data_IF_792321164200
#
_entry.id   IF_792321164200
#
_cell.length_a   1.000
_cell.length_b   1.000
_cell.length_c   1.000
_cell.angle_alpha   90.00
_cell.angle_beta   90.00
_cell.angle_gamma   90.00
#
_symmetry.space_group_name_H-M   'P 1'
#
loop_
_entity.id
_entity.type
_entity.pdbx_description
1 polymer ?
#
# COMPACT_ATOMS: atom_id res chain seq x y z
N UNK A 1 -57.24 41.99 -68.22
CA UNK A 1 -57.91 43.14 -67.84
C UNK A 1 -57.63 43.27 -66.34
N UNK A 2 -57.49 44.09 -65.95
CA UNK A 2 -57.55 45.17 -64.63
C UNK A 2 -56.24 44.58 -63.94
N UNK A 3 -55.26 44.78 -63.41
CA UNK A 3 -54.79 45.92 -62.47
C UNK A 3 -55.33 45.55 -60.83
N UNK A 4 -54.73 45.54 -60.25
CA UNK A 4 -54.23 46.69 -58.80
C UNK A 4 -53.44 46.45 -58.11
N UNK A 5 -52.54 47.49 -58.23
CA UNK A 5 -51.26 47.73 -57.22
C UNK A 5 -52.28 47.94 -55.59
N UNK A 6 -51.18 47.56 -54.23
CA UNK A 6 -51.26 48.38 -53.09
C UNK A 6 -50.14 48.04 -52.31
N UNK A 7 -49.11 48.98 -52.53
CA UNK A 7 -48.37 49.23 -51.13
C UNK A 7 -48.67 48.84 -50.45
N UNK A 8 -48.24 48.11 -48.93
CA UNK A 8 -48.16 48.22 -47.63
C UNK A 8 -46.98 48.26 -46.74
N UNK A 9 -46.75 49.29 -46.34
CA UNK A 9 -45.67 49.83 -45.70
C UNK A 9 -44.88 48.76 -44.86
N UNK A 10 -43.45 48.58 -44.85
CA UNK A 10 -42.87 47.79 -43.54
C UNK A 10 -42.67 48.49 -41.89
N UNK A 11 -43.64 48.43 -41.46
CA UNK A 11 -42.91 48.01 -39.64
C UNK A 11 -41.99 47.00 -39.53
N UNK A 12 -41.01 47.68 -39.12
CA UNK A 12 -39.46 47.08 -38.73
C UNK A 12 -40.25 47.00 -37.40
N UNK A 13 -40.34 46.00 -36.66
CA UNK A 13 -40.16 45.50 -35.19
C UNK A 13 -39.06 45.54 -34.72
N UNK A 14 -38.08 45.79 -33.96
CA UNK A 14 -37.21 45.85 -33.40
C UNK A 14 -37.19 45.18 -32.63
N UNK A 15 -37.33 43.69 -32.02
CA UNK A 15 -37.60 42.79 -30.75
C UNK A 15 -36.18 42.66 -30.31
N UNK A 16 -35.50 43.92 -29.24
CA UNK A 16 -34.37 43.09 -28.53
C UNK A 16 -34.31 42.33 -27.53
N UNK A 17 -34.07 41.23 -28.37
CA UNK A 17 -33.28 40.56 -27.25
C UNK A 17 -32.25 40.71 -25.72
N UNK A 18 -32.70 41.00 -25.25
CA UNK A 18 -32.33 40.88 -23.47
C UNK A 18 -31.52 39.38 -23.37
N UNK A 19 -30.42 39.29 -23.43
CA UNK A 19 -29.37 38.50 -23.80
C UNK A 19 -29.25 38.03 -21.88
N UNK A 20 -30.29 37.77 -20.37
CA UNK A 20 -29.87 37.99 -19.63
C UNK A 20 -28.88 36.56 -19.33
N UNK A 21 -27.41 37.21 -19.06
CA UNK A 21 -26.52 35.82 -18.74
C UNK A 21 -26.68 35.22 -17.45
N UNK A 22 -27.43 34.25 -17.62
CA UNK A 22 -27.28 33.84 -15.77
C UNK A 22 -26.05 33.34 -15.70
N UNK A 23 -24.81 34.36 -15.09
CA UNK A 23 -23.79 33.87 -14.38
C UNK A 23 -24.49 32.98 -13.43
N UNK A 24 -24.31 31.53 -13.55
CA UNK A 24 -24.55 30.22 -12.64
C UNK A 24 -23.48 30.34 -12.03
N UNK A 25 -23.05 30.93 -10.85
CA UNK A 25 -22.58 30.51 -9.84
C UNK A 25 -22.59 29.15 -9.40
N UNK A 26 -21.54 28.74 -9.94
CA UNK A 26 -21.30 27.10 -9.64
C UNK A 26 -21.19 27.11 -8.37
N UNK A 27 -21.71 27.27 -7.14
CA UNK A 27 -21.72 27.23 -5.63
C UNK A 27 -21.09 24.91 -5.89
N UNK A 28 -19.57 25.29 -6.28
CA UNK A 28 -19.47 24.01 -5.71
C UNK A 28 -19.10 24.51 -4.13
N UNK A 29 -19.93 23.35 -3.46
CA UNK A 29 -19.84 23.27 -2.36
C UNK A 29 -18.35 23.13 -1.70
N UNK A 30 -18.19 22.93 -0.70
CA UNK A 30 -16.31 23.06 0.27
C UNK A 30 -16.36 21.68 -0.02
N UNK A 31 -15.57 21.40 -1.21
CA UNK A 31 -14.80 19.70 -1.11
C UNK A 31 -14.50 19.68 -0.25
N UNK A 32 -14.64 19.29 0.78
CA UNK A 32 -13.77 19.04 2.34
C UNK A 32 -13.33 17.60 2.05
N UNK A 33 -11.66 18.17 1.63
CA UNK A 33 -10.33 17.26 1.20
C UNK A 33 -10.12 17.05 2.51
N UNK A 34 -9.28 17.80 3.46
CA UNK A 34 -8.73 17.75 5.22
C UNK A 34 -9.62 16.75 5.72
N UNK A 35 -8.57 16.07 6.94
CA UNK A 35 -9.70 14.87 7.56
C UNK A 35 -10.99 15.90 8.72
N UNK A 36 -11.74 15.04 8.53
CA UNK A 36 -12.86 15.86 8.76
C UNK A 36 -13.59 14.99 9.73
N UNK A 37 -14.33 15.81 11.08
CA UNK A 37 -14.95 15.04 12.33
C UNK A 37 -14.35 14.33 13.28
N UNK A 38 -12.64 14.66 13.37
CA UNK A 38 -12.06 13.94 14.54
C UNK A 38 -12.31 13.50 15.61
N UNK A 39 -12.47 12.68 16.56
CA UNK A 39 -13.27 12.25 18.14
C UNK A 39 -12.02 11.58 18.05
N UNK A 40 -12.04 12.15 18.91
CA UNK A 40 -10.37 10.83 19.94
C UNK A 40 -11.27 10.51 21.27
N UNK A 41 -11.29 8.78 20.75
CA UNK A 41 -11.71 7.88 21.21
C UNK A 41 -11.04 7.22 22.59
N UNK A 42 -9.58 7.12 22.48
CA UNK A 42 -9.15 6.38 23.32
C UNK A 42 -7.11 7.39 23.68
N UNK A 43 -6.71 7.63 24.73
CA UNK A 43 -5.77 8.46 24.81
C UNK A 43 -5.63 9.92 24.82
N UNK A 44 -5.00 10.69 24.41
CA UNK A 44 -5.00 12.29 24.56
C UNK A 44 -4.39 13.06 23.65
N UNK A 45 -5.24 13.27 22.41
CA UNK A 45 -5.15 14.29 21.46
C UNK A 45 -5.71 15.45 21.35
N UNK A 46 -5.07 16.80 20.98
CA UNK A 46 -6.00 17.60 20.46
C UNK A 46 -6.02 17.83 18.70
N UNK A 47 -6.48 18.00 18.02
CA UNK A 47 -6.69 18.28 16.62
C UNK A 47 -6.99 20.20 16.20
N UNK A 48 -5.95 20.51 15.21
CA UNK A 48 -5.74 22.10 15.15
C UNK A 48 -6.02 21.53 13.28
N UNK A 49 -6.99 22.31 12.97
CA UNK A 49 -6.47 22.83 11.02
C UNK A 49 -6.24 24.41 10.77
N UNK A 50 -5.83 24.65 10.24
CA UNK A 50 -5.46 26.00 9.81
C UNK A 50 -4.99 26.43 8.64
N UNK A 51 -5.76 26.50 7.55
CA UNK A 51 -5.27 26.14 6.13
C UNK A 51 -5.08 25.27 5.46
N UNK A 52 -4.30 24.85 5.09
CA UNK A 52 -3.99 23.53 4.61
C UNK A 52 -3.10 22.54 5.26
N UNK A 53 -3.35 22.92 6.77
CA UNK A 53 -2.69 22.36 7.51
C UNK A 53 -3.42 21.83 8.59
N UNK A 54 -3.49 20.10 8.91
CA UNK A 54 -4.25 19.64 10.42
C UNK A 54 -3.13 19.34 10.95
N UNK A 55 -2.88 19.84 12.14
CA UNK A 55 -1.97 19.16 13.24
C UNK A 55 -2.90 18.00 14.53
N UNK A 56 -1.82 16.86 14.64
CA UNK A 56 -2.64 15.94 15.57
C UNK A 56 -1.87 16.19 16.86
N UNK A 57 -2.20 16.78 17.98
CA UNK A 57 -0.89 17.00 18.86
C UNK A 57 -1.33 15.64 19.81
N UNK A 58 -0.83 14.61 19.96
CA UNK A 58 -0.68 13.58 20.87
C UNK A 58 -0.18 13.36 22.02
N UNK A 59 -0.31 13.52 23.35
CA UNK A 59 -0.13 13.06 24.58
C UNK A 59 0.34 12.15 24.95
N UNK A 60 -0.47 11.08 24.81
CA UNK A 60 -0.08 9.64 25.43
C UNK A 60 0.54 9.05 24.10
N UNK A 61 1.35 7.83 24.72
CA UNK A 61 1.78 6.62 23.43
C UNK A 61 0.92 6.30 22.64
N UNK A 62 -0.20 5.55 23.16
CA UNK A 62 -1.46 5.53 22.23
C UNK A 62 -2.51 6.48 21.82
N UNK A 63 -3.29 6.81 21.34
CA UNK A 63 -4.63 7.50 20.87
C UNK A 63 -5.50 6.85 19.50
N UNK A 64 -6.35 6.73 19.84
CA UNK A 64 -7.50 6.52 19.00
C UNK A 64 -8.24 7.40 18.66
N UNK A 65 -8.63 7.68 17.03
CA UNK A 65 -9.38 8.75 16.70
C UNK A 65 -10.25 8.61 15.59
N UNK A 66 -11.38 8.52 15.81
CA UNK A 66 -11.97 8.55 15.07
C UNK A 66 -12.65 9.88 14.25
N UNK A 67 -13.27 9.58 13.01
CA UNK A 67 -13.28 10.43 11.53
C UNK A 67 -14.11 9.89 10.57
N UNK A 68 -14.41 11.31 10.24
CA UNK A 68 -16.01 11.14 9.34
C UNK A 68 -15.29 10.67 7.96
N UNK A 69 -13.98 11.17 7.16
CA UNK A 69 -13.31 11.18 6.46
C UNK A 69 -12.03 11.55 6.67
N UNK A 70 -11.09 10.90 6.01
CA UNK A 70 -9.64 10.98 6.07
C UNK A 70 -8.67 11.39 4.79
N UNK A 71 -9.02 12.63 3.79
CA UNK A 71 -8.03 12.31 2.82
C UNK A 71 -7.57 14.53 2.76
N UNK A 72 -6.75 14.06 1.71
CA UNK A 72 -5.75 15.25 1.52
C UNK A 72 -5.88 15.79 0.15
N UNK A 73 -5.94 16.96 -0.13
CA UNK A 73 -5.51 17.57 -1.56
C UNK A 73 -4.19 17.70 -1.58
N UNK A 74 -3.41 17.68 -2.90
CA UNK A 74 -1.65 18.11 -3.11
C UNK A 74 -1.12 18.99 -2.40
N UNK A 75 -2.03 20.00 -2.04
CA UNK A 75 -1.25 21.48 -1.37
C UNK A 75 -1.47 21.40 0.58
N UNK A 76 -2.04 19.69 0.77
CA UNK A 76 -2.92 20.03 2.33
C UNK A 76 -1.88 18.82 3.20
N UNK A 77 -1.89 19.25 4.09
CA UNK A 77 -0.73 18.49 5.35
C UNK A 77 -1.01 17.89 6.25
N UNK A 78 -1.30 16.86 6.87
CA UNK A 78 -1.42 16.32 8.27
C UNK A 78 -0.15 15.84 8.70
N UNK A 79 -0.02 16.22 9.77
CA UNK A 79 0.91 16.29 10.99
C UNK A 79 0.73 15.64 12.13
N UNK A 80 1.46 14.76 12.41
CA UNK A 80 1.33 13.98 14.14
C UNK A 80 2.22 14.41 14.89
N UNK A 81 2.18 15.09 15.72
CA UNK A 81 3.21 15.29 16.56
C UNK A 81 2.97 14.71 18.09
N UNK A 82 3.65 13.50 17.74
CA UNK A 82 3.52 12.15 18.66
C UNK A 82 4.80 12.54 19.98
N UNK A 83 4.66 12.17 21.07
CA UNK A 83 5.87 11.46 22.18
C UNK A 83 7.02 11.80 21.98
N UNK A 84 7.48 10.49 21.23
CA UNK A 84 8.50 9.68 20.61
C UNK A 84 8.15 8.42 19.46
N UNK A 85 8.71 7.97 18.58
CA UNK A 85 8.88 7.40 17.93
C UNK A 85 8.36 6.36 17.52
N UNK A 86 7.90 5.85 18.89
CA UNK A 86 7.22 4.42 19.36
C UNK A 86 5.65 4.57 19.46
N UNK A 87 5.44 6.12 19.97
CA UNK A 87 4.24 5.78 20.46
C UNK A 87 3.44 6.48 18.79
N UNK A 88 1.87 5.54 18.94
CA UNK A 88 1.08 4.98 17.98
C UNK A 88 -0.43 6.22 18.08
N UNK A 89 -0.86 6.69 16.72
CA UNK A 89 -2.11 7.23 16.40
C UNK A 89 -2.66 6.01 15.73
N UNK A 90 -3.74 5.13 15.99
CA UNK A 90 -4.93 4.78 15.49
C UNK A 90 -6.31 5.60 14.66
N UNK A 91 -6.06 5.34 14.08
CA UNK A 91 -6.96 6.28 12.68
C UNK A 91 -7.83 5.90 12.37
N UNK A 92 -9.00 5.85 12.30
CA UNK A 92 -10.49 5.00 11.96
C UNK A 92 -11.54 5.82 11.55
N UNK A 93 -11.46 5.82 10.14
CA UNK A 93 -13.00 6.40 9.21
C UNK A 93 -13.68 5.83 9.42
N UNK A 94 -14.84 6.04 9.95
CA UNK A 94 -16.48 5.77 10.64
C UNK A 94 -17.43 5.85 9.41
N UNK A 95 -16.91 7.39 8.50
CA UNK A 95 -18.04 7.14 7.22
C UNK A 95 -17.96 5.92 6.17
N UNK A 96 -18.67 6.81 5.32
CA UNK A 96 -18.88 5.85 3.74
C UNK A 96 -17.96 6.18 2.93
N UNK A 97 -16.95 7.24 2.61
CA UNK A 97 -16.37 7.73 1.87
C UNK A 97 -14.66 6.86 2.02
N UNK A 98 -14.55 6.49 0.75
CA UNK A 98 -12.72 5.76 0.81
C UNK A 98 -11.87 7.18 1.35
N UNK A 99 -10.61 6.92 1.49
CA UNK A 99 -9.56 7.76 2.10
C UNK A 99 -9.08 7.75 0.41
N UNK A 100 -8.70 9.47 0.36
CA UNK A 100 -8.15 9.64 -0.80
C UNK A 100 -6.64 10.78 -0.44
N UNK A 101 -5.49 9.95 -0.80
CA UNK A 101 -4.33 11.22 0.24
C UNK A 101 -3.69 11.37 -1.13
N UNK A 102 -3.87 12.76 -1.35
CA UNK A 102 -3.10 13.17 -2.28
C UNK A 102 -2.17 14.22 -1.98
N UNK A 103 -1.89 14.94 -1.05
CA UNK A 103 -1.61 15.57 -0.65
C UNK A 103 -0.09 14.71 0.88
N UNK A 104 0.39 15.62 1.75
CA UNK A 104 1.42 15.27 2.56
C UNK A 104 0.74 14.60 4.13
N UNK A 105 1.49 13.32 4.44
CA UNK A 105 1.01 12.65 5.68
C UNK A 105 2.15 12.46 6.51
N UNK A 106 2.44 13.34 7.81
CA UNK A 106 3.91 13.09 8.49
C UNK A 106 3.47 12.90 9.77
N UNK A 107 4.51 11.89 10.72
CA UNK A 107 4.81 11.46 11.64
C UNK A 107 5.46 11.75 12.72
N UNK A 108 5.77 11.75 13.78
CA UNK A 108 7.03 11.67 14.55
C UNK A 108 7.09 9.98 15.34
N UNK A 109 5.87 9.94 15.68
CA UNK A 109 5.56 8.45 15.62
C UNK A 109 5.11 7.25 14.63
N UNK A 110 4.10 6.14 15.14
CA UNK A 110 3.51 5.38 14.01
C UNK A 110 2.38 5.99 13.83
N UNK A 111 1.58 5.70 12.64
CA UNK A 111 0.15 6.06 11.89
C UNK A 111 -0.49 4.82 11.50
N UNK A 112 -1.44 4.33 12.28
CA UNK A 112 -2.28 3.42 11.73
C UNK A 112 -3.74 3.69 10.77
N UNK A 113 -3.86 3.81 9.64
CA UNK A 113 -5.06 4.37 8.82
C UNK A 113 -6.07 3.13 8.89
N UNK A 114 -7.11 3.22 8.89
CA UNK A 114 -7.81 2.30 8.54
C UNK A 114 -9.42 3.00 7.97
N UNK A 115 -9.61 2.62 6.63
CA UNK A 115 -10.47 2.67 6.60
C UNK A 115 -11.01 1.31 5.66
N UNK A 116 -12.56 0.82 5.73
CA UNK A 116 -13.11 -0.41 4.80
C UNK A 116 -13.54 0.07 3.89
N UNK A 117 -14.03 1.51 3.36
CA UNK A 117 -14.56 1.87 2.04
C UNK A 117 -13.05 2.25 1.11
N UNK A 118 -11.74 1.89 1.57
CA UNK A 118 -10.59 1.56 0.66
C UNK A 118 -9.89 3.33 0.76
N UNK A 119 -8.32 2.93 0.53
CA UNK A 119 -7.92 3.75 0.86
C UNK A 119 -6.79 3.88 -0.33
N UNK A 120 -6.53 5.17 -1.07
CA UNK A 120 -5.68 5.43 -1.97
C UNK A 120 -4.90 6.59 -1.73
N UNK A 121 -3.49 5.95 -1.32
CA UNK A 121 -2.43 6.99 -2.15
C UNK A 121 -2.07 7.82 -3.40
N UNK A 122 -2.54 8.45 -3.60
CA UNK A 122 -2.52 9.20 -4.59
C UNK A 122 -0.77 9.52 -5.53
N UNK A 123 -0.83 9.33 -6.87
CA UNK A 123 0.68 10.04 -7.49
C UNK A 123 1.07 11.56 -6.82
N UNK A 124 2.60 11.39 -6.42
CA UNK A 124 2.85 12.77 -5.61
C UNK A 124 2.35 12.72 -3.95
N UNK A 125 1.49 12.00 -3.25
CA UNK A 125 1.53 12.31 -2.11
C UNK A 125 2.65 11.52 -1.62
N UNK A 126 2.81 12.09 -0.12
CA UNK A 126 3.61 11.46 0.67
C UNK A 126 3.49 11.04 1.87
N UNK A 127 4.17 9.83 2.54
CA UNK A 127 3.87 9.06 3.70
C UNK A 127 5.30 9.03 4.37
N UNK A 128 5.47 9.96 5.31
CA UNK A 128 7.01 10.01 6.34
C UNK A 128 6.32 9.91 7.67
N UNK A 129 6.62 8.42 8.66
CA UNK A 129 6.58 7.95 9.32
C UNK A 129 7.48 7.49 9.90
N UNK A 130 7.57 7.27 11.54
CA UNK A 130 8.71 6.30 12.24
C UNK A 130 7.64 4.71 11.85
N UNK A 131 6.81 4.56 11.95
CA UNK A 131 5.92 2.91 11.05
C UNK A 131 4.61 3.57 10.38
N UNK A 132 4.03 2.95 9.39
CA UNK A 132 2.75 2.94 8.85
C UNK A 132 1.65 1.46 8.54
N UNK A 133 0.84 1.79 9.04
CA UNK A 133 -0.21 0.81 8.55
C UNK A 133 -1.59 1.42 7.80
N UNK A 134 -1.51 0.83 6.86
CA UNK A 134 -2.67 1.15 5.99
C UNK A 134 -3.81 -0.11 5.95
N UNK A 135 -4.94 0.18 6.64
CA UNK A 135 -5.80 -1.25 5.94
C UNK A 135 -6.99 -1.14 5.42
N UNK A 136 -7.65 -1.77 5.20
CA UNK A 136 -8.93 -2.08 4.74
C UNK A 136 -10.09 -2.67 6.00
N UNK A 137 -9.12 -3.77 6.10
CA UNK A 137 -9.32 -4.09 7.87
C UNK A 137 -9.63 -3.52 9.31
N UNK A 138 -10.52 -4.00 10.03
CA UNK A 138 -10.80 -3.42 11.16
C UNK A 138 -9.48 -4.05 12.58
N UNK A 139 -9.30 -2.68 13.26
CA UNK A 139 -8.46 -3.09 14.80
C UNK A 139 -9.86 -2.75 15.35
N UNK A 140 -9.68 -3.51 16.69
CA UNK A 140 -10.81 -2.57 17.51
C UNK A 140 -9.76 -2.25 18.60
N UNK A 141 -10.62 -0.80 18.88
CA UNK A 141 -9.67 -0.31 19.99
C UNK A 141 -9.28 -1.28 21.00
N UNK A 142 -10.07 -2.43 21.76
CA UNK A 142 -9.91 -3.35 22.55
C UNK A 142 -8.32 -3.84 22.44
N UNK A 143 -8.39 -4.66 21.10
CA UNK A 143 -6.78 -5.20 20.34
C UNK A 143 -5.87 -4.33 20.57
N UNK A 144 -6.21 -2.55 20.09
CA UNK A 144 -5.37 -1.81 19.89
C UNK A 144 -4.54 -1.51 21.56
N UNK A 145 -5.52 -1.28 22.26
CA UNK A 145 -4.70 -0.82 23.29
C UNK A 145 -4.33 -1.86 24.22
N UNK A 146 -4.53 -3.65 23.74
CA UNK A 146 -3.83 -4.41 24.73
C UNK A 146 -2.59 -4.76 23.61
N UNK A 147 -2.17 -3.82 22.25
CA UNK A 147 -1.05 -4.28 21.50
C UNK A 147 -1.23 -5.64 20.87
N UNK A 148 -2.61 -6.20 20.62
CA UNK A 148 -2.92 -7.18 19.59
C UNK A 148 -3.04 -6.82 18.50
N UNK A 149 -2.64 -6.89 17.53
CA UNK A 149 -2.86 -6.27 16.29
C UNK A 149 -3.02 -7.34 15.26
N UNK A 150 -4.52 -7.90 15.83
CA UNK A 150 -5.51 -8.52 14.57
C UNK A 150 -6.08 -7.88 13.95
N UNK A 151 -6.36 -7.51 12.69
CA UNK A 151 -7.01 -7.06 11.72
C UNK A 151 -7.77 -7.93 11.12
N UNK A 152 -9.33 -7.68 11.55
CA UNK A 152 -10.28 -8.33 10.76
C UNK A 152 -11.59 -7.65 10.21
N UNK A 153 -11.76 -8.63 8.74
CA UNK A 153 -13.27 -7.77 8.06
C UNK A 153 -14.32 -7.08 8.69
N UNK A 154 -14.49 -6.37 8.61
CA UNK A 154 -16.27 -5.69 8.62
C UNK A 154 -16.90 -5.37 7.75
N UNK A 155 -17.62 -6.06 6.93
CA UNK A 155 -18.08 -5.63 5.71
C UNK A 155 -17.05 -5.12 4.45
N UNK A 156 -15.59 -4.91 4.51
CA UNK A 156 -14.87 -3.96 3.80
C UNK A 156 -14.81 -4.98 2.41
N UNK A 157 -14.68 -4.41 1.68
CA UNK A 157 -14.94 -4.39 -0.23
C UNK A 157 -13.58 -3.46 -0.63
N UNK A 158 -13.57 -2.66 0.22
CA UNK A 158 -12.23 -1.59 -0.56
C UNK A 158 -10.85 -2.19 -0.49
N UNK A 159 -9.91 -1.58 -1.36
CA UNK A 159 -8.73 -2.06 -1.53
C UNK A 159 -7.56 -0.77 -1.03
N UNK A 160 -6.20 -0.95 -0.64
CA UNK A 160 -5.10 -0.45 -0.84
C UNK A 160 -4.19 -0.15 -1.62
N UNK A 161 -4.22 0.62 -2.02
CA UNK A 161 -3.69 1.11 -3.33
C UNK A 161 -2.41 2.25 -3.03
N UNK A 162 -1.29 2.49 -3.51
CA UNK A 162 -0.25 2.80 -3.18
C UNK A 162 0.09 3.70 -5.22
N UNK A 163 0.16 5.23 -5.04
CA UNK A 163 0.52 5.50 -6.17
C UNK A 163 1.59 6.61 -5.97
N UNK A 164 1.55 6.71 -4.51
CA UNK A 164 2.39 7.55 -3.90
C UNK A 164 4.26 7.40 -3.28
N UNK A 165 4.53 7.83 -2.45
CA UNK A 165 5.83 7.35 -1.74
C UNK A 165 5.06 7.54 -0.11
N UNK A 166 5.32 6.16 -0.09
CA UNK A 166 5.15 5.92 1.76
C UNK A 166 6.82 5.79 2.15
N UNK A 167 7.23 6.25 3.36
CA UNK A 167 8.91 6.22 4.19
C UNK A 167 8.12 5.77 5.62
N UNK A 168 9.04 4.86 6.00
CA UNK A 168 9.32 4.61 7.64
C UNK A 168 10.74 5.05 8.08
N UNK A 169 11.04 5.90 9.02
CA UNK A 169 12.03 5.83 9.67
C UNK A 169 12.70 4.69 9.23
N UNK A 170 14.30 4.70 9.52
CA UNK A 170 15.23 3.48 9.60
C UNK A 170 14.39 2.18 10.98
N UNK A 171 14.27 1.37 10.63
CA UNK A 171 13.75 -0.07 11.50
C UNK A 171 12.61 0.56 11.21
N UNK A 172 11.79 1.55 11.16
CA UNK A 172 10.63 1.21 10.83
C UNK A 172 9.70 0.02 10.63
N UNK A 173 8.74 0.38 9.80
CA UNK A 173 7.92 -0.31 8.96
C UNK A 173 6.85 0.19 8.23
N UNK A 174 6.34 -0.68 7.20
CA UNK A 174 5.36 -0.43 6.43
C UNK A 174 4.17 -1.54 6.18
N UNK A 175 3.39 -1.13 6.59
CA UNK A 175 2.07 -2.83 6.20
C UNK A 175 1.31 -1.94 5.52
N UNK A 176 0.56 -3.03 4.62
CA UNK A 176 -0.79 -2.79 3.58
C UNK A 176 -1.69 -3.39 3.47
N UNK A 177 -2.21 -3.69 4.27
CA UNK A 177 -3.75 -4.84 4.80
C UNK A 177 -4.92 -4.65 3.93
N UNK A 178 -5.65 -5.94 3.30
CA UNK A 178 -6.93 -5.55 2.76
C UNK A 178 -7.37 -6.77 2.07
N UNK A 179 -8.78 -7.30 1.24
CA UNK A 179 -8.51 -7.67 0.36
C UNK A 179 -7.86 -7.84 -0.57
N UNK A 180 -7.61 -6.46 -1.41
CA UNK A 180 -6.50 -6.87 -2.43
C UNK A 180 -5.56 -5.39 -1.91
N UNK A 181 -4.75 -5.17 -2.39
CA UNK A 181 -3.63 -4.09 -1.78
C UNK A 181 -2.72 -4.40 -3.13
N UNK A 182 -2.33 -3.42 -3.77
CA UNK A 182 -1.70 -2.73 -4.63
C UNK A 182 -0.25 -2.08 -5.10
N UNK A 183 0.89 -1.78 -4.79
CA UNK A 183 2.18 -1.05 -5.33
C UNK A 183 2.20 -0.67 -6.07
N UNK A 184 1.67 0.75 -6.55
CA UNK A 184 2.28 1.06 -7.99
C UNK A 184 3.07 2.83 -8.05
N UNK A 185 3.84 2.56 -6.11
CA UNK A 185 4.11 3.70 -5.97
C UNK A 185 5.63 3.18 -5.58
N UNK A 186 6.07 4.05 -4.44
CA UNK A 186 7.22 3.46 -3.93
C UNK A 186 7.25 3.29 -2.41
N UNK A 187 7.62 2.44 -1.79
CA UNK A 187 7.91 2.12 0.15
C UNK A 187 9.09 2.35 0.23
N UNK A 188 9.45 2.79 1.05
CA UNK A 188 10.72 2.62 1.79
C UNK A 188 10.74 2.31 3.11
N UNK A 189 11.67 1.00 3.40
CA UNK A 189 11.64 0.97 5.01
C UNK A 189 13.30 0.39 5.27
N UNK A 190 14.09 1.19 5.10
CA UNK A 190 15.63 0.95 5.58
C UNK A 190 15.91 0.50 6.70
N UNK A 191 16.65 -1.11 6.70
CA UNK A 191 16.74 -2.00 7.66
C UNK A 191 15.61 -1.81 8.93
N UNK A 192 13.98 -1.38 7.81
CA UNK A 192 13.18 -2.50 8.49
C UNK A 192 12.03 -3.31 7.76
N UNK A 193 10.86 -3.52 7.74
CA UNK A 193 10.21 -4.22 7.57
C UNK A 193 8.91 -3.65 6.55
N UNK A 194 8.40 -4.18 5.29
CA UNK A 194 7.25 -4.27 4.37
C UNK A 194 6.68 -4.90 4.41
N UNK A 195 5.38 -5.27 4.52
CA UNK A 195 4.70 -6.17 4.52
C UNK A 195 3.25 -5.71 3.74
N UNK A 196 2.93 -6.28 2.23
CA UNK A 196 1.68 -6.54 1.55
C UNK A 196 0.98 -7.82 1.93
N UNK A 197 -0.23 -7.55 2.49
CA UNK A 197 -0.74 -8.70 2.81
C UNK A 197 -2.59 -8.50 2.60
N UNK A 198 -2.83 -10.33 1.81
CA UNK A 198 -4.16 -10.13 1.38
C UNK A 198 -5.05 -11.23 1.77
N UNK A 199 -6.13 -10.82 2.54
CA UNK A 199 -6.78 -11.94 3.62
C UNK A 199 -8.09 -11.02 4.16
N UNK A 200 -9.02 -11.63 4.89
CA UNK A 200 -10.26 -11.42 5.81
C UNK A 200 -9.85 -11.00 7.09
N UNK A 201 -8.58 -12.28 7.07
CA UNK A 201 -7.81 -11.67 9.00
C UNK A 201 -6.55 -12.09 8.80
N UNK A 202 -5.99 -10.49 9.37
CA UNK A 202 -4.03 -10.48 9.26
C UNK A 202 -4.09 -9.98 10.91
N UNK A 203 -2.62 -10.91 11.32
CA UNK A 203 -2.05 -10.95 12.23
C UNK A 203 -0.68 -10.13 12.17
N UNK A 204 -0.59 -9.23 12.59
CA UNK A 204 1.19 -8.27 12.79
C UNK A 204 1.94 -8.69 13.94
N UNK A 205 2.28 -9.31 13.86
CA UNK A 205 3.63 -9.94 15.17
C UNK A 205 4.58 -8.88 15.10
N UNK A 206 4.92 -8.17 16.29
CA UNK A 206 6.24 -7.39 16.72
C UNK A 206 7.05 -8.65 17.70
N UNK A 207 8.13 -7.61 17.28
CA UNK A 207 9.25 -7.93 18.85
C UNK A 207 9.70 -6.29 18.67
N UNK A 208 9.13 -6.01 20.41
CA UNK A 208 9.52 -4.44 20.33
C UNK A 208 8.74 -3.40 19.54
N UNK A 209 9.32 -2.97 19.07
CA UNK A 209 8.60 -1.65 17.81
C UNK A 209 9.33 -2.46 16.68
N UNK A 210 9.71 -3.80 16.12
CA UNK A 210 9.86 -4.17 14.85
C UNK A 210 9.02 -4.69 13.96
N UNK A 211 8.29 -4.98 12.98
CA UNK A 211 7.36 -6.20 12.55
C UNK A 211 8.44 -6.88 12.21
N UNK A 212 8.21 -8.18 12.43
CA UNK A 212 8.74 -9.35 12.28
C UNK A 212 8.15 -10.56 11.78
N UNK A 213 6.81 -10.30 11.25
CA UNK A 213 6.04 -11.31 10.67
C UNK A 213 4.64 -10.45 10.39
N UNK A 214 4.25 -11.54 9.29
CA UNK A 214 2.77 -10.82 8.97
C UNK A 214 1.86 -12.50 8.64
N UNK A 215 0.98 -12.88 9.43
CA UNK A 215 0.27 -14.30 9.21
C UNK A 215 -1.11 -13.89 8.26
N UNK A 216 -1.49 -14.24 7.62
CA UNK A 216 -2.72 -14.38 6.70
C UNK A 216 -3.96 -15.16 7.46
N UNK A 217 -4.72 -15.38 8.50
CA UNK A 217 -5.20 -15.94 9.11
C UNK A 217 -6.70 -16.89 8.76
N UNK A 218 -7.02 -15.82 8.07
CA UNK A 218 -8.25 -15.61 7.25
C UNK A 218 -8.28 -15.60 5.37
N UNK A 219 -8.68 -16.35 4.53
CA UNK A 219 -8.22 -16.10 3.27
C UNK A 219 -9.83 -14.81 2.79
N UNK A 220 -9.70 -14.78 1.62
CA UNK A 220 -10.67 -13.90 0.98
C UNK A 220 -10.90 -14.67 -0.39
N UNK A 221 -12.16 -13.68 -0.66
CA UNK A 221 -12.37 -13.92 -2.44
C UNK A 221 -11.83 -13.85 -3.39
N UNK A 222 -11.32 -12.64 -3.30
CA UNK A 222 -10.23 -11.99 -4.26
C UNK A 222 -8.86 -11.53 -3.92
N UNK A 223 -7.95 -13.26 -3.39
CA UNK A 223 -6.92 -12.38 -2.74
C UNK A 223 -5.73 -11.77 -3.18
N UNK A 224 -5.52 -10.76 -3.45
CA UNK A 224 -4.27 -10.22 -4.27
C UNK A 224 -3.24 -9.34 -3.32
N UNK A 225 -2.33 -9.43 -3.94
CA UNK A 225 -1.27 -8.90 -3.88
C UNK A 225 -0.71 -8.59 -4.69
N UNK A 226 -0.02 -7.34 -5.26
CA UNK A 226 0.75 -7.03 -6.33
C UNK A 226 1.78 -5.62 -6.40
N UNK A 227 2.93 -6.26 -6.66
CA UNK A 227 4.08 -4.99 -6.44
C UNK A 227 4.04 -4.07 -8.45
N UNK A 228 4.03 -3.07 -8.71
CA UNK A 228 4.21 -3.02 -9.78
C UNK A 228 5.40 -1.85 -10.30
N UNK A 229 5.90 -0.77 -9.02
CA UNK A 229 6.80 -0.34 -9.31
C UNK A 229 7.84 -0.47 -8.25
N UNK A 230 7.84 0.35 -7.23
CA UNK A 230 9.17 -0.11 -6.05
C UNK A 230 9.15 -0.87 -4.39
N UNK A 231 9.96 -1.46 -4.09
CA UNK A 231 9.78 -1.76 -2.32
C UNK A 231 11.42 -1.66 -2.32
N UNK A 232 11.59 -1.08 -1.07
CA UNK A 232 13.29 -0.83 -0.94
C UNK A 232 13.29 -0.82 1.03
N UNK A 233 13.53 -1.72 1.23
CA UNK A 233 13.95 -2.66 2.83
C UNK A 233 15.13 -3.00 3.15
N UNK A 234 16.19 -2.89 2.35
CA UNK A 234 18.22 -3.11 2.59
C UNK A 234 18.12 -2.83 4.35
N UNK A 235 18.79 -3.99 4.46
CA UNK A 235 18.89 -4.60 5.75
C UNK A 235 17.90 -5.00 6.50
N UNK A 236 16.92 -5.15 5.51
CA UNK A 236 15.37 -5.69 6.53
C UNK A 236 14.86 -6.41 5.89
N UNK A 237 13.47 -7.00 5.77
CA UNK A 237 12.45 -7.57 5.32
C UNK A 237 11.18 -7.09 4.21
N UNK A 238 11.20 -7.86 3.36
CA UNK A 238 10.36 -7.57 2.65
C UNK A 238 8.98 -8.60 2.56
N UNK A 239 7.41 -8.38 3.05
CA UNK A 239 7.01 -9.78 2.79
C UNK A 239 5.64 -9.58 2.23
N UNK A 240 5.78 -10.09 1.24
CA UNK A 240 4.09 -10.26 -0.20
C UNK A 240 3.49 -11.73 0.21
N UNK A 241 2.42 -11.24 0.65
CA UNK A 241 1.64 -12.58 1.11
C UNK A 241 -0.19 -12.18 0.57
N UNK A 242 -0.35 -13.50 0.04
CA UNK A 242 -1.91 -13.47 0.00
C UNK A 242 -2.71 -14.99 0.28
N UNK A 243 -4.09 -15.15 0.54
CA UNK A 243 -4.69 -16.17 1.22
C UNK A 243 -5.93 -16.04 0.83
N UNK A 244 -5.82 -16.86 -0.58
CA UNK A 244 -7.74 -17.38 -0.76
C UNK A 244 -8.59 -17.48 0.45
N UNK A 245 -9.58 -17.53 0.17
CA UNK A 245 -11.06 -17.89 1.10
C UNK A 245 -11.13 -19.35 0.33
N UNK A 246 -10.89 -19.85 -0.19
CA UNK A 246 -11.30 -21.31 -1.01
C UNK A 246 -10.24 -21.73 -2.07
N UNK A 247 -9.77 -22.74 -1.72
CA UNK A 247 -8.60 -23.21 -3.19
C UNK A 247 -9.29 -23.40 -4.33
N UNK A 248 -10.76 -22.86 -4.63
CA UNK A 248 -10.71 -23.31 -6.17
C UNK A 248 -10.86 -21.31 -6.81
N UNK A 249 -10.51 -20.37 -5.74
CA UNK A 249 -10.54 -19.34 -5.84
C UNK A 249 -8.94 -18.94 -6.43
N UNK A 250 -7.85 -19.58 -5.89
CA UNK A 250 -6.45 -19.13 -6.07
C UNK A 250 -6.14 -17.75 -5.95
N UNK A 251 -5.35 -17.47 -4.62
CA UNK A 251 -4.45 -16.37 -4.04
C UNK A 251 -3.63 -15.77 -5.42
N UNK A 252 -3.21 -14.82 -4.94
CA UNK A 252 -2.35 -13.76 -6.25
C UNK A 252 -1.37 -13.45 -5.72
N UNK A 253 -0.01 -13.13 -6.02
CA UNK A 253 1.08 -12.57 -5.21
C UNK A 253 2.04 -12.46 -6.21
N UNK A 254 1.48 -10.85 -7.13
CA UNK A 254 2.91 -10.52 -8.27
C UNK A 254 3.43 -9.58 -7.65
N UNK A 255 4.94 -9.59 -8.88
CA UNK A 255 5.77 -9.16 -8.92
C UNK A 255 5.88 -8.55 -10.31
N UNK A 256 5.87 -7.67 -10.91
CA UNK A 256 6.41 -6.78 -11.96
C UNK A 256 7.42 -5.57 -11.52
N UNK A 257 7.25 -5.37 -10.57
CA UNK A 257 8.20 -3.93 -10.28
C UNK A 257 9.63 -4.78 -9.39
N UNK A 258 9.96 -3.75 -8.81
CA UNK A 258 11.49 -3.80 -7.72
C UNK A 258 10.98 -4.16 -6.33
N UNK A 259 11.85 -5.02 -5.63
CA UNK A 259 11.65 -5.60 -4.41
C UNK A 259 12.91 -5.78 -4.37
N UNK A 260 14.11 -5.06 -3.09
CA UNK A 260 15.22 -5.00 -2.65
C UNK A 260 15.27 -5.03 -1.29
N UNK A 261 15.56 -5.85 -1.06
CA UNK A 261 16.16 -6.22 0.78
C UNK A 261 17.47 -6.39 0.56
N UNK A 262 18.56 -5.76 0.28
CA UNK A 262 20.13 -6.17 0.11
C UNK A 262 20.77 -5.91 1.10
N UNK A 263 21.65 -6.52 1.69
CA UNK A 263 22.42 -6.59 2.71
C UNK A 263 23.06 -5.40 2.82
N UNK A 264 23.03 -5.46 4.40
CA UNK A 264 23.67 -3.84 4.94
C UNK A 264 24.76 -4.15 6.01
N UNK A 265 25.79 -3.94 5.82
CA UNK A 265 26.72 -4.56 6.77
C UNK A 265 26.75 -5.85 7.19
N UNK A 266 25.86 -6.46 8.07
CA UNK A 266 25.98 -7.58 8.93
C UNK A 266 24.11 -7.83 9.06
N UNK A 267 23.23 -6.85 8.69
CA UNK A 267 22.32 -7.07 8.52
C UNK A 267 21.66 -7.49 7.00
N UNK A 268 21.34 -8.96 6.96
CA UNK A 268 21.14 -9.81 6.05
C UNK A 268 19.61 -9.34 5.09
N UNK A 269 19.58 -8.80 4.36
CA UNK A 269 17.89 -8.60 3.80
C UNK A 269 17.53 -10.05 3.31
N UNK A 270 15.45 -9.67 3.72
CA UNK A 270 14.96 -10.94 3.44
C UNK A 270 13.95 -10.95 2.42
N UNK A 271 13.65 -11.23 1.23
CA UNK A 271 12.11 -11.27 0.62
C UNK A 271 11.54 -12.56 0.88
N UNK A 272 10.17 -12.49 0.99
CA UNK A 272 9.07 -13.52 0.80
C UNK A 272 7.60 -13.14 0.25
N UNK A 273 7.71 -13.89 -0.84
CA UNK A 273 6.14 -14.08 -1.50
C UNK A 273 5.49 -15.51 -1.84
N UNK A 274 4.69 -15.26 -1.13
CA UNK A 274 3.62 -16.53 -0.86
C UNK A 274 2.24 -16.51 -1.06
N UNK A 275 1.77 -16.94 -1.69
CA UNK A 275 0.66 -16.79 -2.65
C UNK A 275 -0.31 -18.54 -2.23
N UNK A 276 -1.09 -18.48 -0.75
CA UNK A 276 -1.58 -19.64 0.07
C UNK A 276 -3.04 -19.68 -0.88
N UNK A 277 -2.64 -21.45 -1.04
CA UNK A 277 -3.62 -22.13 -2.14
C UNK A 277 -3.57 -20.74 -3.81
N UNK A 278 -2.50 -20.44 -3.97
CA UNK A 278 -2.61 -19.84 -5.61
C UNK A 278 -0.99 -19.69 -6.19
N UNK A 279 -1.10 -18.54 -6.67
CA UNK A 279 -0.04 -18.54 -7.61
C UNK A 279 1.21 -17.12 -7.21
N UNK A 280 2.23 -17.42 -7.03
CA UNK A 280 2.94 -16.22 -7.37
C UNK A 280 4.14 -15.99 -8.36
N UNK A 281 3.44 -15.01 -9.08
CA UNK A 281 4.26 -14.73 -10.21
C UNK A 281 4.99 -13.46 -10.72
N UNK A 282 6.46 -13.86 -10.49
CA UNK A 282 7.42 -13.17 -10.33
C UNK A 282 8.08 -12.43 -11.95
N UNK A 283 7.97 -11.14 -12.66
CA UNK A 283 8.27 -11.18 -13.67
C UNK A 283 8.97 -9.53 -13.47
N UNK A 284 9.37 -9.76 -12.47
CA UNK A 284 9.96 -8.03 -11.83
C UNK A 284 11.70 -8.34 -11.63
N UNK A 285 12.03 -7.27 -10.42
CA UNK A 285 13.26 -7.72 -9.75
C UNK A 285 13.32 -7.99 -8.11
N UNK A 286 14.01 -9.49 -7.81
CA UNK A 286 13.73 -9.78 -6.45
C UNK A 286 15.31 -9.65 -6.32
N UNK A 287 15.97 -8.76 -5.11
CA UNK A 287 17.60 -8.59 -5.05
C UNK A 287 17.84 -8.53 -3.40
N UNK A 288 18.10 -9.41 -2.97
CA UNK A 288 18.51 -9.42 -1.41
C UNK A 288 20.13 -9.69 -1.93
N UNK A 289 21.01 -9.07 -2.57
CA UNK A 289 22.47 -9.03 -2.65
C UNK A 289 22.83 -8.44 -1.46
N UNK A 290 24.19 -8.65 -1.78
CA UNK A 290 25.29 -8.24 -0.73
C UNK A 290 26.09 -7.07 -1.65
N UNK A 291 26.37 -6.15 -1.92
CA UNK A 291 27.58 -5.72 -3.14
C UNK A 291 28.03 -5.22 -3.16
N UNK A 292 28.52 -4.62 -1.40
CA UNK A 292 29.68 -3.72 -0.72
C UNK A 292 30.25 -5.46 -0.03
N UNK A 293 29.74 -5.51 1.53
CA UNK A 293 30.54 -6.46 2.17
C UNK A 293 29.15 -7.31 2.63
N UNK A 294 29.35 -8.69 3.47
CA UNK A 294 28.59 -9.65 4.06
C UNK A 294 28.22 -10.44 3.24
N UNK A 295 27.32 -11.33 3.80
CA UNK A 295 26.96 -12.33 2.82
C UNK A 295 25.76 -12.31 2.00
N UNK A 296 25.01 -12.86 0.67
CA UNK A 296 23.58 -12.60 -0.13
C UNK A 296 22.50 -12.65 1.12
N UNK A 297 21.46 -12.16 1.25
CA UNK A 297 19.93 -12.70 1.61
C UNK A 297 19.38 -13.62 1.28
N UNK A 298 18.29 -14.01 1.48
CA UNK A 298 17.21 -14.81 1.64
C UNK A 298 16.28 -14.50 0.58
N UNK A 299 15.35 -15.45 -0.56
CA UNK A 299 14.51 -14.75 -1.56
C UNK A 299 13.62 -15.95 -0.97
N UNK A 300 12.43 -16.13 -0.69
CA UNK A 300 11.39 -17.44 -1.01
C UNK A 300 9.90 -16.97 -2.10
N UNK A 301 9.67 -17.64 -2.89
CA UNK A 301 8.83 -17.43 -3.65
C UNK A 301 7.96 -18.85 -3.50
N UNK A 302 6.65 -19.07 -3.04
CA UNK A 302 6.07 -20.20 -2.34
C UNK A 302 4.69 -20.27 -2.89
N UNK A 303 3.88 -21.19 -3.03
CA UNK A 303 1.99 -21.10 -3.59
C UNK A 303 2.15 -22.03 -4.27
N UNK A 304 0.80 -22.46 -4.53
CA UNK A 304 0.52 -24.42 -5.03
C UNK A 304 1.19 -23.69 -6.76
N UNK A 305 1.56 -22.96 -6.91
CA UNK A 305 2.50 -22.39 -8.52
C UNK A 305 3.16 -21.49 -8.11
N UNK A 306 4.12 -21.69 -8.57
CA UNK A 306 5.48 -20.35 -8.70
C UNK A 306 5.76 -20.19 -10.24
N UNK A 307 5.43 -19.00 -10.82
CA UNK A 307 5.67 -18.82 -12.25
C UNK A 307 6.63 -17.54 -12.48
N UNK A 308 7.97 -17.91 -13.04
CA UNK A 308 8.87 -16.99 -13.18
C UNK A 308 9.18 -16.85 -14.74
N UNK A 309 9.10 -15.19 -14.95
CA UNK A 309 9.49 -15.23 -16.73
C UNK A 309 10.63 -14.83 -16.78
N UNK A 310 10.98 -15.19 -18.17
CA UNK A 310 12.01 -14.68 -18.65
C UNK A 310 13.11 -13.71 -18.47
N UNK A 311 12.07 -12.39 -18.15
CA UNK A 311 12.94 -11.13 -17.74
C UNK A 311 13.21 -10.82 -16.26
N UNK A 312 12.71 -11.92 -15.54
CA UNK A 312 12.73 -11.85 -13.81
C UNK A 312 14.01 -11.97 -13.90
N UNK A 313 14.25 -10.84 -12.78
CA UNK A 313 16.13 -10.67 -12.87
C UNK A 313 15.59 -11.09 -11.25
N UNK A 314 16.10 -12.07 -10.18
CA UNK A 314 16.39 -12.52 -9.27
C UNK A 314 17.99 -12.69 -8.91
N UNK A 315 18.53 -12.27 -7.56
CA UNK A 315 19.47 -12.15 -6.99
C UNK A 315 19.81 -12.51 -5.77
N UNK A 316 21.15 -12.82 -5.18
CA UNK A 316 21.38 -13.31 -4.14
C UNK A 316 23.23 -13.08 -3.83
N UNK A 317 23.49 -12.34 -4.85
CA UNK A 317 25.13 -12.46 -5.08
C UNK A 317 25.76 -11.63 -3.86
N UNK A 318 26.84 -12.39 -3.10
CA UNK A 318 27.85 -11.12 -2.39
C UNK A 318 29.27 -11.03 -3.44
N UNK A 319 29.28 -9.55 -2.97
CA UNK A 319 30.52 -9.44 -3.77
C UNK A 319 31.65 -9.79 -3.01
N UNK A 320 31.52 -9.46 -0.96
CA UNK A 320 32.96 -10.25 -0.41
C UNK A 320 32.71 -11.55 0.39
N UNK A 321 31.76 -12.02 0.52
CA UNK A 321 30.68 -13.00 1.16
C UNK A 321 30.73 -14.52 0.54
N UNK A 322 29.67 -15.28 0.99
CA UNK A 322 28.74 -16.28 0.63
C UNK A 322 27.81 -15.86 -0.15
N UNK A 323 27.33 -16.24 -1.32
CA UNK A 323 26.01 -16.20 -1.80
C UNK A 323 24.85 -16.17 -1.35
N UNK A 324 23.78 -15.77 -1.02
CA UNK A 324 23.01 -16.08 -0.30
C UNK A 324 21.65 -16.86 -1.51
N UNK A 325 20.45 -17.23 -0.66
CA UNK A 325 19.73 -18.49 -1.27
C UNK A 325 18.59 -18.29 -1.82
N UNK A 326 17.80 -18.54 -2.90
CA UNK A 326 16.49 -18.28 -3.11
C UNK A 326 15.84 -20.20 -3.54
N UNK A 327 15.04 -19.82 -2.28
CA UNK A 327 13.88 -20.72 -2.43
C UNK A 327 12.73 -20.60 -3.15
N UNK A 328 12.65 -21.56 -4.16
CA UNK A 328 11.33 -21.53 -4.90
C UNK A 328 10.47 -23.08 -4.36
N UNK A 329 8.84 -22.98 -3.80
CA UNK A 329 8.75 -23.75 -2.96
C UNK A 329 7.23 -23.87 -3.36
N UNK A 330 7.25 -24.64 -4.41
CA UNK A 330 5.51 -24.75 -4.79
C UNK A 330 5.05 -26.37 -5.44
N UNK A 331 3.69 -26.94 -4.88
CA UNK A 331 3.46 -28.03 -5.14
C UNK A 331 3.97 -28.85 -6.10
N UNK A 332 4.32 -28.30 -7.60
CA UNK A 332 4.97 -28.65 -8.52
C UNK A 332 5.70 -27.73 -9.14
N UNK A 333 6.49 -28.16 -10.48
CA UNK A 333 7.68 -27.03 -11.20
C UNK A 333 8.41 -27.99 -12.17
N UNK A 334 8.04 -26.99 -13.52
CA UNK A 334 8.64 -27.41 -14.44
C UNK A 334 9.11 -26.20 -14.95
N UNK A 335 10.74 -27.02 -15.67
CA UNK A 335 11.75 -26.14 -16.25
C UNK A 335 11.93 -26.63 -17.48
N UNK A 336 11.07 -25.83 -17.93
CA UNK A 336 10.67 -26.48 -19.82
C UNK A 336 10.79 -24.95 -20.53
N UNK A 337 10.42 -24.43 -21.73
CA UNK A 337 10.12 -23.58 -22.41
C UNK A 337 9.20 -22.87 -22.26
N UNK A 338 8.01 -23.92 -22.20
CA UNK A 338 6.43 -23.18 -21.70
C UNK A 338 5.90 -23.58 -20.28
N UNK A 339 7.26 -24.20 -19.71
CA UNK A 339 7.05 -24.88 -17.91
C UNK A 339 6.35 -23.21 -17.16
N UNK A 340 7.40 -23.49 -15.82
CA UNK A 340 7.27 -22.36 -14.73
C UNK A 340 8.16 -21.37 -15.00
N UNK A 341 9.16 -22.17 -15.53
CA UNK A 341 10.96 -21.10 -15.43
C UNK A 341 11.50 -22.14 -16.44
N UNK A 342 12.34 -20.90 -17.42
CA UNK A 342 13.14 -21.29 -18.40
C UNK A 342 14.46 -22.20 -18.10
N UNK A 343 15.28 -22.76 -18.77
CA UNK A 343 16.36 -23.40 -18.04
C UNK A 343 17.43 -21.99 -18.36
N UNK A 344 17.09 -21.52 -19.35
CA UNK A 344 17.60 -19.82 -19.41
C UNK A 344 17.87 -18.98 -17.81
N UNK A 345 16.78 -18.83 -17.70
CA UNK A 345 16.30 -17.67 -16.68
C UNK A 345 16.96 -18.66 -15.05
N UNK A 346 16.53 -19.52 -14.97
CA UNK A 346 17.26 -20.61 -14.04
C UNK A 346 19.05 -20.38 -14.33
N UNK A 347 19.34 -20.61 -15.72
CA UNK A 347 21.20 -20.54 -15.63
C UNK A 347 21.75 -19.23 -15.25
N UNK A 348 20.91 -18.32 -15.12
CA UNK A 348 20.98 -16.69 -14.74
C UNK A 348 21.18 -16.65 -13.54
N UNK A 349 19.85 -17.13 -12.73
CA UNK A 349 20.04 -17.33 -11.28
C UNK A 349 20.68 -17.99 -10.58
N UNK A 350 21.56 -18.86 -11.10
CA UNK A 350 22.39 -19.80 -10.60
C UNK A 350 23.65 -18.82 -10.89
N UNK A 351 24.07 -17.92 -11.78
CA UNK A 351 24.91 -17.35 -11.61
C UNK A 351 25.21 -15.65 -10.42
N UNK A 352 23.59 -15.56 -10.52
CA UNK A 352 23.92 -14.75 -9.31
C UNK A 352 23.17 -14.56 -7.97
N UNK A 353 23.26 -16.47 -7.45
CA UNK A 353 23.19 -16.74 -5.87
C UNK A 353 22.64 -18.57 -6.18
N UNK A 354 22.64 -18.82 -4.91
CA UNK A 354 22.22 -20.26 -4.59
C UNK A 354 20.56 -20.60 -5.12
N UNK A 355 20.48 -21.63 -5.79
CA UNK A 355 18.55 -21.66 -6.18
C UNK A 355 18.52 -22.94 -5.57
N UNK A 356 17.40 -23.28 -4.67
CA UNK A 356 16.81 -24.14 -4.27
C UNK A 356 15.54 -25.25 -4.46
N UNK A 357 14.85 -25.48 -4.98
CA UNK A 357 13.88 -25.85 -5.38
C UNK A 357 12.96 -26.83 -4.49
N UNK A 358 12.23 -27.00 -3.63
CA UNK A 358 11.39 -27.84 -3.24
C UNK A 358 9.92 -28.03 -3.33
N UNK A 359 9.74 -29.33 -3.83
CA UNK A 359 8.15 -29.26 -4.60
C UNK A 359 7.77 -30.82 -3.98
#
# INVERSE_FOLDING_TARGET
MLMKSSHHMMFKKQMAYLVIIAWGCLISGPVWAAPQGGVVTSGTATINQSGHVTNINQATQKAAINWQSFSTRPQETVNFHQPNAAAIALNRVIGNERSILEGALNATGRVFLINSNGILFAKGSTVNTAGFIASTLNLTDKDFNAGSYVFKKNNSTGSVINMGTITAKEGGYVALLGPAVSNQGVIAATKGSVALASGDKVTLNFNGDSLVNVTVDQGTLNALVENKEAVYADGGKVILTAKAADDLLGAQVNNSGIIQARTINDLKGSITLYAHGGTAAIDGTLDASAPITGDGGFIETSGDRVKIADRANITTASAKGANGIWLIDPDGFAITRTGDMTGNTLTNALKSGNVTIAS
#
